data_IF_312849559122
#
_entry.id   IF_312849559122
#
_cell.length_a   1.000
_cell.length_b   1.000
_cell.length_c   1.000
_cell.angle_alpha   90.00
_cell.angle_beta   90.00
_cell.angle_gamma   90.00
#
_symmetry.space_group_name_H-M   'P 1'
#
loop_
_entity.id
_entity.type
_entity.pdbx_description
1 polymer ?
#
# COMPACT_ATOMS: atom_id res chain seq x y z
N UNK A 1 6.13 48.84 -7.17
CA UNK A 1 6.79 47.54 -6.94
C UNK A 1 6.84 46.55 -5.69
N UNK A 2 6.36 45.87 -5.34
CA UNK A 2 6.72 44.81 -4.45
C UNK A 2 7.28 43.45 -4.89
N UNK A 3 8.59 43.35 -5.45
CA UNK A 3 8.89 41.91 -5.60
C UNK A 3 8.97 41.49 -4.54
N UNK A 4 7.83 40.82 -3.99
CA UNK A 4 8.19 39.75 -2.84
C UNK A 4 9.17 39.15 -3.52
N UNK A 5 10.37 38.57 -2.92
CA UNK A 5 11.49 37.36 -2.92
C UNK A 5 10.61 36.38 -2.87
N UNK A 6 10.08 35.63 -3.76
CA UNK A 6 9.48 34.22 -3.68
C UNK A 6 9.99 33.07 -2.96
N UNK A 7 10.07 33.37 -1.40
CA UNK A 7 10.44 32.41 -0.57
C UNK A 7 9.08 31.46 -0.25
N UNK A 8 9.03 30.24 -0.80
CA UNK A 8 8.48 29.12 -0.30
C UNK A 8 8.63 29.20 0.73
N UNK A 9 7.49 28.71 1.66
CA UNK A 9 7.45 28.73 3.37
C UNK A 9 8.09 27.62 3.21
N UNK A 10 9.17 27.25 4.53
CA UNK A 10 9.69 26.43 4.90
C UNK A 10 9.34 25.87 6.51
N UNK A 11 9.03 24.61 6.83
CA UNK A 11 8.70 24.41 8.62
C UNK A 11 10.47 24.66 8.84
N UNK A 12 10.20 25.25 9.85
CA UNK A 12 11.41 25.41 11.27
C UNK A 12 11.12 24.54 12.59
N UNK A 13 10.09 24.26 12.78
CA UNK A 13 9.50 23.63 13.84
C UNK A 13 8.55 23.30 13.73
N UNK A 14 8.44 22.25 14.43
CA UNK A 14 7.17 21.44 14.71
C UNK A 14 6.63 21.09 16.00
N UNK A 15 5.34 21.30 16.25
CA UNK A 15 5.03 20.59 17.76
C UNK A 15 3.54 20.01 17.66
N UNK A 16 3.32 18.71 18.01
CA UNK A 16 2.54 17.62 17.76
C UNK A 16 1.33 18.12 19.21
N UNK A 17 0.57 18.25 19.43
CA UNK A 17 -0.44 17.66 20.28
C UNK A 17 -1.44 16.63 20.34
N UNK A 18 -2.84 16.63 21.16
CA UNK A 18 -3.33 15.14 20.97
C UNK A 18 -4.50 15.82 19.87
N UNK A 19 -4.33 17.09 19.64
CA UNK A 19 -5.72 17.56 18.29
C UNK A 19 -5.09 17.59 17.35
N UNK A 20 -4.05 18.56 17.34
CA UNK A 20 -3.18 19.62 16.19
C UNK A 20 -1.77 19.00 15.69
N UNK A 21 -1.22 19.36 14.64
CA UNK A 21 0.00 19.34 14.13
C UNK A 21 0.30 20.88 13.71
N UNK A 22 1.15 21.52 14.21
CA UNK A 22 1.36 22.84 14.45
C UNK A 22 2.89 23.29 14.60
N UNK A 23 3.10 23.62 12.36
CA UNK A 23 4.79 24.37 12.17
C UNK A 23 4.61 25.70 12.34
N UNK A 24 5.73 26.06 12.38
CA UNK A 24 6.27 27.56 12.43
C UNK A 24 7.26 27.83 11.10
N UNK A 25 6.83 28.83 10.29
CA UNK A 25 7.41 29.03 9.02
C UNK A 25 8.48 30.01 8.77
N UNK A 26 9.55 29.92 7.73
CA UNK A 26 10.26 30.38 8.08
C UNK A 26 10.03 31.94 7.59
N UNK A 27 8.61 31.90 7.17
CA UNK A 27 8.15 33.57 6.46
C UNK A 27 7.51 34.06 8.09
N UNK A 28 7.93 33.36 9.04
CA UNK A 28 7.26 33.81 10.65
C UNK A 28 5.75 33.64 10.67
N UNK A 29 4.93 33.04 9.84
CA UNK A 29 3.90 31.84 9.64
C UNK A 29 3.90 30.94 11.25
N UNK A 30 2.67 30.86 11.75
CA UNK A 30 2.70 29.72 12.30
C UNK A 30 1.31 29.16 11.49
N UNK A 31 1.25 28.00 11.21
CA UNK A 31 -0.04 26.82 10.64
C UNK A 31 -0.34 26.15 12.03
N UNK A 32 -1.38 25.68 12.07
CA UNK A 32 -2.24 24.47 12.47
C UNK A 32 -2.81 24.12 12.00
N UNK A 33 -2.86 22.64 12.11
CA UNK A 33 -4.05 21.88 11.05
C UNK A 33 -4.54 20.81 11.94
N UNK A 34 -5.71 20.03 12.15
CA UNK A 34 -6.18 18.93 12.68
C UNK A 34 -5.28 17.39 12.52
N UNK A 35 -4.50 16.99 13.89
CA UNK A 35 -4.27 15.58 13.59
C UNK A 35 -5.07 14.36 12.64
N UNK A 36 -5.93 14.77 13.32
CA UNK A 36 -7.41 14.31 12.27
C UNK A 36 -7.16 14.28 10.91
N UNK A 37 -6.13 14.90 10.30
CA UNK A 37 -5.97 14.69 8.79
C UNK A 37 -5.43 13.54 8.33
N UNK A 38 -4.42 13.17 9.50
CA UNK A 38 -4.10 11.83 8.84
C UNK A 38 -4.25 11.17 9.81
N UNK A 39 -5.14 9.77 9.27
CA UNK A 39 -5.85 8.74 9.88
C UNK A 39 -4.46 7.76 10.47
N UNK A 40 -3.65 7.97 9.98
CA UNK A 40 -1.91 7.17 10.71
C UNK A 40 -1.89 8.01 11.96
N UNK A 41 -1.36 9.09 11.87
CA UNK A 41 -1.15 10.14 13.62
C UNK A 41 -2.46 10.22 13.77
N UNK A 42 -3.47 10.19 13.68
CA UNK A 42 -4.70 9.72 14.72
C UNK A 42 -4.72 8.35 15.91
N UNK A 43 -3.95 7.31 15.03
CA UNK A 43 -3.93 6.22 15.54
C UNK A 43 -2.19 6.10 16.42
N UNK A 44 -1.38 7.13 16.13
CA UNK A 44 -0.36 6.96 16.45
C UNK A 44 -0.34 7.23 17.71
N UNK A 45 0.74 6.85 19.14
CA UNK A 45 0.73 6.99 20.01
C UNK A 45 1.73 8.44 20.23
N UNK A 46 1.39 8.63 21.13
CA UNK A 46 1.97 10.13 21.45
C UNK A 46 3.52 9.90 21.20
N UNK A 47 4.24 8.76 21.80
CA UNK A 47 5.84 8.67 21.20
C UNK A 47 6.20 8.47 19.94
N UNK A 48 5.22 7.98 19.22
CA UNK A 48 5.49 7.58 17.51
C UNK A 48 5.04 9.10 16.73
N UNK A 49 4.06 9.62 17.60
CA UNK A 49 4.06 10.93 17.06
C UNK A 49 4.79 12.12 17.60
N UNK A 50 5.78 11.80 18.70
CA UNK A 50 6.73 12.91 19.22
C UNK A 50 8.18 12.47 18.51
N UNK A 51 7.77 11.32 17.54
CA UNK A 51 9.30 10.84 16.75
C UNK A 51 9.33 11.19 15.29
N UNK A 52 9.42 12.60 14.70
CA UNK A 52 9.82 12.81 13.40
C UNK A 52 10.79 13.52 12.93
N UNK A 53 11.16 13.68 11.62
CA UNK A 53 12.19 14.49 11.65
C UNK A 53 11.56 15.36 9.86
N UNK A 54 12.31 16.52 9.76
CA UNK A 54 11.98 17.70 8.58
C UNK A 54 12.49 16.44 7.15
N UNK A 55 11.71 16.93 6.15
CA UNK A 55 12.39 16.35 4.65
C UNK A 55 12.10 17.40 3.61
N UNK A 56 12.76 17.28 2.58
CA UNK A 56 12.83 17.78 1.44
C UNK A 56 13.34 19.65 1.79
N UNK A 57 14.04 19.55 3.00
CA UNK A 57 14.85 21.23 3.45
C UNK A 57 13.68 21.81 3.61
N UNK A 58 12.85 21.44 4.69
CA UNK A 58 11.37 22.06 5.53
C UNK A 58 10.35 21.90 4.53
N UNK A 59 10.71 21.40 3.46
CA UNK A 59 9.19 21.24 2.81
C UNK A 59 8.07 20.51 3.45
N UNK A 60 8.44 19.68 4.56
CA UNK A 60 7.72 18.56 5.22
C UNK A 60 8.20 17.89 6.07
N UNK A 61 7.15 16.98 6.60
CA UNK A 61 7.45 16.41 7.67
C UNK A 61 7.45 15.10 7.84
N UNK A 62 8.32 14.21 8.59
CA UNK A 62 8.23 12.38 8.19
C UNK A 62 8.15 12.03 9.76
N UNK A 63 7.10 10.98 9.73
CA UNK A 63 6.81 10.56 11.07
C UNK A 63 6.97 8.91 10.28
N UNK A 64 8.58 8.73 11.10
CA UNK A 64 9.03 7.12 10.28
C UNK A 64 8.70 5.99 11.22
N UNK A 65 8.15 6.06 12.36
CA UNK A 65 7.70 5.14 13.09
C UNK A 65 5.97 4.52 12.90
N UNK A 66 5.06 5.52 11.66
CA UNK A 66 3.61 5.02 11.34
C UNK A 66 4.15 5.49 9.69
N UNK A 67 5.09 6.05 8.98
CA UNK A 67 5.23 5.89 7.84
C UNK A 67 4.26 6.76 7.15
N UNK A 68 4.00 8.12 7.93
CA UNK A 68 3.62 9.34 7.61
C UNK A 68 4.33 10.46 6.88
N UNK A 69 4.07 11.25 5.91
CA UNK A 69 3.82 12.39 5.27
C UNK A 69 3.71 13.67 5.28
N UNK A 70 3.79 14.87 6.00
CA UNK A 70 2.76 15.80 6.18
C UNK A 70 3.62 16.99 5.63
N UNK A 71 3.62 17.73 4.05
CA UNK A 71 3.88 18.90 3.43
C UNK A 71 3.41 20.32 4.20
N UNK A 72 4.20 21.02 3.45
CA UNK A 72 3.84 22.41 4.17
C UNK A 72 2.86 22.73 2.51
N UNK A 73 2.94 22.59 1.48
CA UNK A 73 1.65 22.96 0.78
C UNK A 73 0.26 22.30 1.26
N UNK A 74 0.65 20.74 1.70
CA UNK A 74 -1.04 20.41 2.15
C UNK A 74 -1.54 20.97 3.74
N UNK A 75 -0.73 21.75 4.40
CA UNK A 75 -1.41 22.66 5.87
C UNK A 75 -1.56 23.62 5.27
N UNK A 76 -0.91 24.43 4.30
CA UNK A 76 -1.45 25.44 3.53
C UNK A 76 -2.95 25.54 2.85
N UNK A 77 -2.97 24.28 1.97
CA UNK A 77 -4.22 24.58 1.27
C UNK A 77 -5.19 23.54 1.67
N UNK A 78 -5.30 23.18 3.12
CA UNK A 78 -6.43 22.38 3.58
C UNK A 78 -6.40 20.75 3.01
N UNK A 79 -5.49 20.09 2.44
CA UNK A 79 -5.54 18.94 1.80
C UNK A 79 -5.07 17.78 2.90
N UNK A 80 -6.12 17.07 3.52
CA UNK A 80 -6.07 15.94 4.39
C UNK A 80 -4.99 14.81 3.90
N UNK A 81 -4.60 14.02 4.63
CA UNK A 81 -3.52 12.84 4.13
C UNK A 81 -4.35 11.91 3.38
N UNK A 82 -3.79 11.66 2.16
CA UNK A 82 -4.82 10.44 1.29
C UNK A 82 -4.80 9.12 2.14
N UNK A 83 -6.00 8.37 2.66
CA UNK A 83 -6.54 7.47 3.28
C UNK A 83 -6.16 6.20 2.35
N UNK A 84 -5.37 5.41 1.66
CA UNK A 84 -5.78 4.73 1.05
C UNK A 84 -7.04 3.90 0.86
N UNK A 85 -7.99 3.85 0.02
CA UNK A 85 -8.88 3.23 0.05
C UNK A 85 -9.28 1.72 -0.42
N UNK A 86 -9.69 1.22 0.91
CA UNK A 86 -9.53 -0.30 0.94
C UNK A 86 -10.07 -1.18 -0.23
N UNK A 87 -9.13 -1.72 -0.86
CA UNK A 87 -9.66 -2.42 -1.84
C UNK A 87 -10.28 -3.74 -1.80
N UNK A 88 -11.22 -4.01 -0.59
CA UNK A 88 -12.19 -4.79 -0.57
C UNK A 88 -13.51 -4.77 -1.37
N UNK A 89 -13.31 -5.40 -2.46
CA UNK A 89 -14.16 -6.02 -3.16
C UNK A 89 -13.97 -5.94 -4.98
N UNK A 90 -12.87 -6.76 -5.47
CA UNK A 90 -12.99 -7.44 -6.94
C UNK A 90 -11.11 -8.03 -6.81
N UNK A 91 -12.28 -9.35 -6.36
CA UNK A 91 -11.12 -10.32 -6.65
C UNK A 91 -11.90 -11.42 -5.72
N UNK A 92 -13.02 -12.18 -5.77
CA UNK A 92 -13.59 -13.37 -6.03
C UNK A 92 -14.85 -13.52 -6.65
N UNK A 93 -14.34 -13.76 -7.70
CA UNK A 93 -14.90 -14.23 -9.04
C UNK A 93 -14.70 -14.10 -10.19
N UNK A 94 -13.89 -15.46 -10.58
CA UNK A 94 -12.94 -15.27 -11.27
C UNK A 94 -12.93 -17.24 -11.36
N UNK A 95 -13.20 -17.57 -12.49
CA UNK A 95 -13.58 -19.30 -12.78
C UNK A 95 -12.60 -19.86 -12.36
N UNK A 96 -12.30 -20.93 -11.58
CA UNK A 96 -11.40 -22.36 -11.88
C UNK A 96 -11.48 -22.71 -13.30
N UNK A 97 -10.25 -22.24 -14.26
CA UNK A 97 -10.31 -22.88 -15.48
C UNK A 97 -9.98 -24.54 -15.01
N UNK A 98 -10.20 -25.32 -15.03
CA UNK A 98 -10.24 -26.95 -15.43
C UNK A 98 -9.16 -26.66 -16.77
N UNK A 99 -7.98 -27.47 -16.53
CA UNK A 99 -6.63 -27.46 -17.46
C UNK A 99 -7.35 -29.16 -17.61
N UNK A 100 -7.78 -29.60 -18.28
CA UNK A 100 -7.46 -30.71 -18.75
C UNK A 100 -6.29 -31.66 -19.50
N UNK A 101 -5.34 -32.36 -18.91
CA UNK A 101 -4.12 -32.77 -19.15
C UNK A 101 -3.91 -33.28 -20.55
N UNK A 102 -2.47 -32.56 -20.99
CA UNK A 102 -2.12 -32.86 -21.84
C UNK A 102 -1.93 -34.44 -22.68
N UNK A 103 -2.39 -34.91 -23.69
CA UNK A 103 -2.51 -36.29 -24.13
C UNK A 103 -1.02 -36.42 -24.67
N UNK A 104 -0.04 -37.01 -23.80
CA UNK A 104 0.89 -37.62 -24.21
C UNK A 104 1.14 -39.11 -25.19
N UNK A 105 1.32 -38.22 -26.41
CA UNK A 105 1.00 -39.22 -27.53
C UNK A 105 2.73 -39.99 -27.46
N UNK A 106 2.22 -41.09 -27.05
CA UNK A 106 3.70 -42.59 -27.24
C UNK A 106 3.29 -43.64 -28.23
N UNK A 107 3.83 -43.48 -29.12
CA UNK A 107 3.56 -44.36 -30.07
C UNK A 107 3.32 -45.61 -30.02
N UNK A 108 2.90 -46.56 -30.54
CA UNK A 108 2.70 -48.49 -30.52
C UNK A 108 3.67 -48.94 -30.32
N UNK A 109 4.51 -49.36 -29.47
CA UNK A 109 6.09 -50.43 -29.68
C UNK A 109 5.04 -51.77 -29.21
N UNK A 110 4.94 -52.64 -30.46
CA UNK A 110 4.32 -53.92 -30.67
C UNK A 110 5.50 -54.58 -29.81
N UNK A 111 4.94 -55.38 -28.30
CA UNK A 111 5.60 -56.64 -27.93
C UNK A 111 4.60 -57.70 -27.77
N UNK A 112 4.31 -58.19 -28.44
CA UNK A 112 3.97 -59.79 -28.28
C UNK A 112 4.64 -60.43 -27.33
N UNK A 113 3.08 -60.84 -26.33
CA UNK A 113 4.07 -61.95 -25.45
C UNK A 113 2.01 -62.82 -25.01
N UNK A 114 2.43 -64.31 -25.73
CA UNK A 114 1.65 -65.36 -25.70
C UNK A 114 1.37 -66.14 -24.25
N UNK A 115 0.74 -67.16 -24.22
CA UNK A 115 0.06 -68.46 -23.08
C UNK A 115 -0.53 -67.88 -21.92
N UNK A 116 -1.81 -68.12 -22.02
CA UNK A 116 -2.16 -69.57 -22.20
C UNK A 116 -3.67 -69.45 -20.89
N UNK A 117 -4.62 -70.42 -21.25
CA UNK A 117 -5.01 -71.15 -20.66
C UNK A 117 -6.59 -71.37 -19.88
N UNK A 118 -7.50 -71.94 -20.24
CA UNK A 118 -8.37 -72.35 -19.94
C UNK A 118 -9.83 -71.55 -19.23
N UNK A 119 -11.18 -71.53 -19.63
CA UNK A 119 -11.56 -73.11 -20.30
C UNK A 119 -13.26 -73.05 -20.26
N UNK A 120 -13.67 -74.20 -20.71
CA UNK A 120 -15.24 -74.39 -20.66
C UNK A 120 -16.07 -73.91 -22.10
N UNK A 121 -17.07 -74.73 -22.88
CA UNK A 121 -17.50 -76.27 -22.37
C UNK A 121 -19.05 -76.08 -23.24
N UNK A 122 -18.90 -76.90 -24.39
CA UNK A 122 -20.22 -77.31 -24.63
C UNK A 122 -20.03 -78.26 -25.90
N UNK A 123 -20.82 -79.26 -25.93
CA UNK A 123 -22.00 -79.88 -26.04
C UNK A 123 -22.05 -80.15 -27.81
N UNK A 124 -21.91 -81.41 -28.24
CA UNK A 124 -22.46 -81.23 -29.93
C UNK A 124 -21.74 -82.87 -30.26
#
# INVERSE_FOLDING_TARGET
>A
MNTAASTEPRIQQVRVTDDEIIARLSDGRVISVPLAWSWRLSEATPKQRGHFRLIGSGQGVHWPDVDEDISVEGMLHGVPAHRPRSTTARERGGAVRRQEPPNKRIQPTRVKRRVQARGRGARG
#
